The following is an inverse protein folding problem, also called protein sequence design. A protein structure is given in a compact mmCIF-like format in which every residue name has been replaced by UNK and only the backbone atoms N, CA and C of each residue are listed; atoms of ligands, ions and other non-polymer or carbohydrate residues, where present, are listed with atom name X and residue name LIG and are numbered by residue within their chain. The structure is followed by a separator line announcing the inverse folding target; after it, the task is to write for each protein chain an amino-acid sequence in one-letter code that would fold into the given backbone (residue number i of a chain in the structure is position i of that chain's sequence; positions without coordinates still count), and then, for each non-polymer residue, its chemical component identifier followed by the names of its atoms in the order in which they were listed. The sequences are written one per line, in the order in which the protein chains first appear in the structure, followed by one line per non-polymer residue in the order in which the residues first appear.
data_IF_491092351476
#
_entry.id   IF_491092351476
#
_cell.length_a   1.000
_cell.length_b   1.000
_cell.length_c   1.000
_cell.angle_alpha   90.00
_cell.angle_beta   90.00
_cell.angle_gamma   90.00
#
_symmetry.space_group_name_H-M   'P 1'
#
loop_
_entity.id
_entity.type
_entity.pdbx_description
1 polymer ?
#
# COMPACT_ATOMS: atom_id res chain seq x y z
N UNK A 1 4.40 17.61 -0.64
CA UNK A 1 5.94 16.65 -0.72
C UNK A 1 6.76 17.35 -0.85
N UNK A 2 7.54 17.30 -0.46
CA UNK A 2 9.09 18.32 -0.87
C UNK A 2 9.73 17.68 -2.00
N UNK A 3 11.06 18.55 -2.68
CA UNK A 3 11.19 17.61 -3.55
C UNK A 3 12.22 16.54 -3.40
N UNK A 4 12.80 16.62 -1.78
CA UNK A 4 13.82 15.11 -1.80
C UNK A 4 12.76 14.64 -0.96
N UNK A 5 11.93 14.59 -0.81
CA UNK A 5 10.79 13.39 -0.07
C UNK A 5 10.52 12.40 -0.97
N UNK A 6 10.41 10.97 -0.66
CA UNK A 6 10.30 9.68 -1.72
C UNK A 6 9.51 8.50 -0.54
N UNK A 7 8.69 8.35 -1.27
CA UNK A 7 8.01 7.31 -0.42
C UNK A 7 9.02 6.01 -0.88
N UNK A 8 9.23 5.08 0.33
CA UNK A 8 9.78 3.64 -0.07
C UNK A 8 8.67 2.34 -0.85
N UNK A 9 8.78 2.55 -1.60
CA UNK A 9 8.13 1.43 -2.59
C UNK A 9 8.94 0.09 -2.35
N UNK A 10 9.28 0.16 -1.91
CA UNK A 10 10.25 -1.91 -1.72
C UNK A 10 9.23 -2.13 -0.55
N UNK A 11 8.65 -1.78 0.58
CA UNK A 11 8.07 -1.81 1.85
C UNK A 11 6.88 -1.66 1.65
N UNK A 12 5.89 -2.00 1.69
CA UNK A 12 4.88 -1.37 1.65
C UNK A 12 4.18 -2.60 2.85
N UNK A 13 3.81 -1.76 3.98
CA UNK A 13 2.90 -3.10 5.09
C UNK A 13 1.54 -2.45 4.22
N UNK A 14 0.64 -3.56 4.60
CA UNK A 14 -1.00 -3.74 4.28
C UNK A 14 -1.77 -4.26 5.48
N UNK A 15 -2.67 -3.74 5.62
CA UNK A 15 -3.90 -3.87 6.74
C UNK A 15 -5.19 -4.18 6.51
N UNK A 16 -5.51 -4.98 7.20
CA UNK A 16 -6.87 -5.11 6.82
C UNK A 16 -7.65 -3.82 7.70
N UNK A 17 -8.55 -3.04 7.28
CA UNK A 17 -9.27 -1.96 7.98
C UNK A 17 -10.93 -2.20 8.08
N UNK A 18 -11.31 -3.17 7.38
CA UNK A 18 -12.59 -3.65 7.34
C UNK A 18 -13.39 -4.67 6.45
N UNK A 19 -14.42 -5.71 6.68
CA UNK A 19 -14.85 -6.66 5.76
C UNK A 19 -16.17 -6.97 6.06
N UNK A 20 -17.03 -6.25 5.00
CA UNK A 20 -18.26 -7.23 5.15
C UNK A 20 -18.31 -8.11 3.65
N UNK A 21 -19.91 -8.92 3.65
CA UNK A 21 -20.04 -10.10 3.06
C UNK A 21 -19.21 -10.30 1.64
N UNK A 22 -19.31 -8.81 0.83
CA UNK A 22 -19.15 -8.74 -0.29
C UNK A 22 -17.64 -7.90 -0.70
N UNK A 23 -17.00 -7.02 0.39
CA UNK A 23 -15.82 -6.15 0.25
C UNK A 23 -15.10 -6.34 1.43
N UNK A 24 -14.08 -5.94 1.13
CA UNK A 24 -12.79 -5.89 2.41
C UNK A 24 -11.66 -4.80 2.14
N UNK A 25 -11.72 -4.08 2.76
CA UNK A 25 -11.03 -2.37 2.82
C UNK A 25 -9.76 -2.61 3.65
N UNK A 26 -8.49 -2.32 2.69
CA UNK A 26 -7.66 -2.51 3.53
C UNK A 26 -6.62 -0.87 3.12
N UNK A 27 -5.92 -0.83 4.59
CA UNK A 27 -5.17 0.00 4.12
C UNK A 27 -3.82 -0.44 3.31
N UNK A 28 -2.77 0.73 2.93
CA UNK A 28 -1.71 0.40 2.48
C UNK A 28 -0.68 1.39 3.12
N UNK A 29 0.50 1.18 3.78
CA UNK A 29 1.49 1.98 4.62
C UNK A 29 2.50 2.00 3.65
N UNK A 30 3.03 3.22 3.33
CA UNK A 30 4.54 3.03 2.75
C UNK A 30 5.58 4.42 3.71
N UNK A 31 6.52 3.97 4.44
CA UNK A 31 7.39 4.55 4.75
C UNK A 31 8.15 5.92 3.98
N UNK A 32 7.54 7.42 4.43
CA UNK A 32 8.39 8.70 3.85
C UNK A 32 9.85 8.84 4.41
N UNK A 33 10.86 9.00 3.70
CA UNK A 33 12.12 9.42 3.63
C UNK A 33 12.35 10.36 3.09
N UNK A 34 13.25 11.39 3.65
CA UNK A 34 13.96 12.72 2.95
C UNK A 34 15.39 12.06 2.51
N UNK A 35 16.00 12.61 1.49
CA UNK A 35 17.13 12.64 1.78
C UNK A 35 18.27 14.12 2.04
N UNK A 36 19.16 13.45 2.91
CA UNK A 36 19.65 15.12 3.40
C UNK A 36 21.33 14.90 3.20
N UNK A 37 21.63 15.80 2.44
CA UNK A 37 22.69 15.65 1.62
C UNK A 37 23.05 14.27 0.70
N UNK A 38 24.09 14.01 0.33
CA UNK A 38 24.33 13.02 -0.54
C UNK A 38 24.21 11.22 0.10
N UNK A 39 23.85 10.95 1.32
CA UNK A 39 24.25 9.96 1.96
C UNK A 39 23.44 9.32 2.83
N UNK A 40 22.21 10.82 3.32
CA UNK A 40 21.59 10.42 4.24
C UNK A 40 20.37 10.07 4.32
N UNK A 41 19.58 9.27 4.82
CA UNK A 41 18.00 9.26 5.03
C UNK A 41 17.55 9.29 6.00
N UNK A 42 16.51 10.34 6.38
CA UNK A 42 15.78 11.00 7.23
C UNK A 42 14.69 10.03 7.00
N UNK A 43 14.03 9.78 8.18
CA UNK A 43 13.04 9.14 7.78
C UNK A 43 11.81 10.22 8.66
N UNK A 44 10.68 10.40 7.81
CA UNK A 44 9.87 11.77 8.15
C UNK A 44 8.45 10.73 9.00
N UNK A 45 8.20 9.45 8.30
CA UNK A 45 6.90 9.01 9.09
C UNK A 45 6.75 7.72 8.42
N UNK A 46 5.22 7.67 8.24
CA UNK A 46 4.59 6.71 7.77
C UNK A 46 3.61 7.59 7.10
N UNK A 47 3.02 7.02 5.21
CA UNK A 47 1.98 7.82 5.00
C UNK A 47 1.01 6.65 4.38
N UNK A 48 -0.17 6.81 4.18
CA UNK A 48 -1.34 5.86 4.17
C UNK A 48 -2.09 6.10 2.92
N UNK A 49 -2.07 5.10 2.24
CA UNK A 49 -3.75 4.94 1.05
C UNK A 49 -4.74 3.78 1.67
N UNK A 50 -5.76 4.49 1.23
CA UNK A 50 -6.62 2.83 1.26
C UNK A 50 -7.17 2.46 -0.13
N UNK A 51 -7.63 1.00 -0.12
CA UNK A 51 -8.20 0.68 -1.31
C UNK A 51 -9.24 -0.84 -0.79
N UNK A 52 -10.01 -0.91 -2.00
CA UNK A 52 -10.92 -2.17 -1.55
C UNK A 52 -10.55 -3.52 -2.40
N UNK A 53 -10.67 -4.49 -2.26
CA UNK A 53 -11.21 -5.60 -3.34
C UNK A 53 -12.60 -5.79 -2.84
N UNK A 54 -13.27 -6.44 -4.12
CA UNK A 54 -14.35 -7.21 -4.78
C UNK A 54 -14.25 -8.76 -4.38
N UNK A 55 -15.04 -9.20 -3.33
CA UNK A 55 -14.23 -10.51 -2.78
C UNK A 55 -15.34 -11.72 -4.17
N UNK A 56 -16.25 -11.29 -4.56
CA UNK A 56 -16.61 -12.22 -5.80
C UNK A 56 -16.02 -12.44 -6.91
N UNK A 57 -15.29 -11.18 -7.23
CA UNK A 57 -14.46 -10.96 -8.74
C UNK A 57 -13.19 -10.55 -8.60
N UNK A 58 -12.76 -10.48 -6.97
CA UNK A 58 -11.11 -9.81 -7.18
C UNK A 58 -11.02 -8.79 -7.34
N UNK A 59 -11.50 -7.75 -8.15
CA UNK A 59 -11.32 -6.57 -8.54
C UNK A 59 -11.21 -5.78 -7.06
N UNK A 60 -10.17 -5.05 -7.85
CA UNK A 60 -9.35 -3.78 -6.74
C UNK A 60 -9.43 -2.63 -7.10
N UNK A 61 -10.04 -1.94 -6.26
CA UNK A 61 -9.76 -0.30 -6.05
C UNK A 61 -9.44 0.76 -5.20
N UNK A 62 -8.94 1.80 -5.93
CA UNK A 62 -8.42 2.28 -5.06
C UNK A 62 -9.13 4.06 -4.53
N UNK A 63 -9.65 3.56 -3.03
CA UNK A 63 -10.75 4.78 -2.23
C UNK A 63 -10.33 5.73 -1.90
N UNK A 64 -8.54 5.80 -1.46
CA UNK A 64 -8.23 7.11 -0.86
C UNK A 64 -6.63 7.06 -1.16
N UNK A 65 -6.41 7.76 -1.97
CA UNK A 65 -5.11 8.26 -2.67
C UNK A 65 -4.16 8.35 -1.50
N UNK A 66 -2.93 7.76 -1.47
CA UNK A 66 -1.55 7.80 -1.24
C UNK A 66 -1.16 9.44 -1.34
N UNK A 67 -0.50 10.07 -0.09
CA UNK A 67 0.33 11.10 -0.43
C UNK A 67 1.36 10.58 -1.17
N UNK A 68 1.65 11.39 -2.18
CA UNK A 68 2.88 11.46 -2.64
C UNK A 68 3.42 10.07 -3.78
N UNK A 69 2.17 9.19 -3.57
CA UNK A 69 2.25 7.73 -5.15
C UNK A 69 1.44 8.77 -5.87
N UNK A 70 2.07 9.53 -7.02
CA UNK A 70 1.09 9.97 -8.01
C UNK A 70 1.39 9.24 -8.83
N UNK A 71 2.31 8.43 -9.12
CA UNK A 71 2.20 6.90 -10.37
C UNK A 71 1.72 5.53 -9.45
N UNK A 72 0.47 5.99 -8.64
CA UNK A 72 -0.10 4.74 -8.07
C UNK A 72 0.72 3.45 -8.15
N UNK A 73 1.73 3.70 -7.68
CA UNK A 73 3.42 2.78 -7.94
C UNK A 73 2.90 1.31 -6.44
N UNK A 74 2.77 2.53 -5.39
CA UNK A 74 2.60 1.52 -4.00
C UNK A 74 0.75 1.01 -4.18
N UNK A 75 0.14 1.45 -4.55
CA UNK A 75 -1.71 1.06 -4.72
C UNK A 75 -1.18 -0.14 -5.52
N UNK A 76 -0.54 0.01 -6.85
CA UNK A 76 -0.63 -1.62 -7.71
C UNK A 76 0.29 -2.59 -7.03
N UNK A 77 1.36 -2.37 -6.19
CA UNK A 77 1.95 -3.76 -5.45
C UNK A 77 1.11 -4.07 -4.28
N UNK A 78 0.59 -3.08 -3.34
CA UNK A 78 0.01 -3.56 -2.40
C UNK A 78 -1.32 -4.20 -2.85
N UNK A 79 -2.45 -3.65 -4.11
CA UNK A 79 -3.51 -4.39 -4.53
C UNK A 79 -3.52 -6.01 -5.40
N UNK A 80 -1.99 -5.77 -5.64
CA UNK A 80 -1.66 -7.07 -6.40
C UNK A 80 -1.74 -8.37 -5.53
N UNK A 81 -0.60 -7.82 -4.55
CA UNK A 81 -0.05 -8.71 -3.40
C UNK A 81 -1.06 -9.13 -2.72
N UNK A 82 -2.56 -8.33 -2.44
CA UNK A 82 -3.69 -8.74 -1.94
C UNK A 82 -4.71 -9.82 -3.01
N UNK A 83 -4.81 -9.06 -4.23
CA UNK A 83 -4.72 -10.22 -5.40
C UNK A 83 -4.67 -11.68 -5.58
N UNK A 84 -3.47 -11.71 -5.24
CA UNK A 84 -2.58 -13.00 -4.97
C UNK A 84 -3.58 -13.81 -4.17
N UNK A 85 -3.54 -13.14 -2.25
CA UNK A 85 -4.04 -13.94 -1.59
C UNK A 85 -5.33 -14.45 -1.82
N UNK A 86 -6.25 -13.46 -2.55
CA UNK A 86 -7.58 -13.37 -2.94
C UNK A 86 -7.69 -14.98 -3.82
N UNK A 87 -6.70 -15.25 -4.53
CA UNK A 87 -6.79 -16.05 -5.36
C UNK A 87 -6.23 -17.26 -5.03
N UNK A 88 -5.25 -17.81 -3.67
CA UNK A 88 -5.40 -18.35 -2.89
C UNK A 88 -6.29 -18.91 -1.80
N UNK A 89 -7.48 -18.21 -1.97
CA UNK A 89 -8.87 -18.28 -1.29
C UNK A 89 -8.52 -17.57 0.32
N UNK A 90 -7.81 -16.48 0.38
CA UNK A 90 -7.62 -15.91 1.68
C UNK A 90 -7.95 -14.27 1.39
N UNK A 91 -7.80 -13.72 2.47
CA UNK A 91 -8.39 -12.26 2.61
C UNK A 91 -7.40 -12.09 3.89
N UNK A 92 -5.75 -12.14 4.25
CA UNK A 92 -5.55 -11.51 5.80
C UNK A 92 -5.65 -10.44 6.43
N UNK A 93 -5.40 -10.39 7.39
CA UNK A 93 -6.00 -9.07 8.35
C UNK A 93 -4.13 -8.25 7.93
N UNK A 94 -3.57 -9.04 7.88
CA UNK A 94 -2.05 -8.22 7.44
C UNK A 94 -1.12 -8.89 6.76
N UNK A 95 -0.56 -8.02 5.86
CA UNK A 95 -0.03 -8.86 4.54
C UNK A 95 1.15 -7.08 4.54
N UNK A 96 2.45 -7.70 3.55
CA UNK A 96 3.39 -6.89 3.39
C UNK A 96 4.30 -7.41 2.06
N UNK A 97 4.50 -6.03 1.39
CA UNK A 97 4.96 -6.28 -0.11
C UNK A 97 6.62 -5.77 -0.03
N UNK A 98 7.31 -6.50 -0.28
CA UNK A 98 8.73 -6.66 -0.06
C UNK A 98 9.35 -6.69 -1.62
N UNK A 99 9.91 -5.60 -1.97
CA UNK A 99 10.72 -5.96 -3.60
C UNK A 99 11.91 -6.15 -2.91
N UNK A 100 12.20 -7.42 -3.71
CA UNK A 100 13.70 -7.83 -3.58
C UNK A 100 14.84 -7.90 -5.03
#
# INVERSE_FOLDING_TARGET
MQPDDYLDRHYIGIRKQSETERMCHYQFICTQYRRIGTKRLEQLGHVFGNFQIDKQTGITELVSPMPGDKSLSAFTRASHKIHKCWLAGELPDSEQYCAG
#
